data_IF_960276689724
#
_entry.id   IF_960276689724
#
_cell.length_a   1.000
_cell.length_b   1.000
_cell.length_c   1.000
_cell.angle_alpha   90.00
_cell.angle_beta   90.00
_cell.angle_gamma   90.00
#
_symmetry.space_group_name_H-M   'P 1'
#
loop_
_entity.id
_entity.type
_entity.pdbx_description
1 polymer ?
#
# COMPACT_ATOMS: atom_id res chain seq x y z
N UNK A 1 -21.64 10.21 5.39
CA UNK A 1 -20.92 8.80 5.77
C UNK A 1 -19.34 9.12 5.10
N UNK A 2 -18.34 9.28 6.41
CA UNK A 2 -17.03 8.31 5.62
C UNK A 2 -16.69 7.61 4.89
N UNK A 3 -16.47 7.85 3.76
CA UNK A 3 -15.68 6.92 2.82
C UNK A 3 -14.51 5.97 3.74
N UNK A 4 -14.42 4.94 3.35
CA UNK A 4 -13.41 4.11 3.52
C UNK A 4 -11.57 5.07 2.61
N UNK A 5 -10.89 4.68 3.77
CA UNK A 5 -9.83 5.22 2.87
C UNK A 5 -8.66 4.23 2.94
N UNK A 6 -7.75 4.19 1.68
CA UNK A 6 -6.62 3.59 1.26
C UNK A 6 -5.66 4.32 1.65
N UNK A 7 -4.31 3.96 2.44
CA UNK A 7 -3.04 3.95 3.04
C UNK A 7 -2.46 3.30 1.96
N UNK A 8 -0.92 4.19 0.78
CA UNK A 8 -0.41 3.19 -0.08
C UNK A 8 0.82 3.28 0.47
N UNK A 9 1.79 2.08 1.38
CA UNK A 9 2.54 1.99 1.48
C UNK A 9 4.36 1.39 0.23
N UNK A 10 4.68 2.27 -0.03
CA UNK A 10 5.28 1.99 -1.57
C UNK A 10 6.58 2.42 -1.89
N UNK A 11 7.35 2.40 -2.66
CA UNK A 11 8.63 2.72 -3.37
C UNK A 11 9.04 2.01 -4.46
N UNK A 12 10.00 2.16 -5.51
CA UNK A 12 10.10 1.06 -6.77
C UNK A 12 11.35 0.82 -6.07
N UNK A 13 12.16 1.87 -4.84
CA UNK A 13 13.39 0.80 -4.32
C UNK A 13 13.10 -0.32 -3.07
N UNK A 14 13.87 -1.45 -3.49
CA UNK A 14 13.43 -2.10 -2.61
C UNK A 14 14.79 -2.32 -1.16
N UNK A 15 14.15 -3.16 0.11
CA UNK A 15 15.13 -3.31 0.78
C UNK A 15 14.75 -1.77 2.16
N UNK A 16 14.10 -0.81 1.56
CA UNK A 16 13.57 0.78 2.32
C UNK A 16 12.57 0.47 3.59
N UNK A 17 11.88 -0.86 3.74
CA UNK A 17 11.23 -0.85 4.89
C UNK A 17 10.02 -0.62 4.62
N UNK A 18 8.82 -0.80 3.48
CA UNK A 18 8.05 -1.05 3.06
C UNK A 18 7.32 -2.00 3.85
N UNK A 19 7.37 -2.88 3.59
CA UNK A 19 6.31 -4.13 4.50
C UNK A 19 6.54 -4.07 6.15
N UNK A 20 7.52 -3.27 6.53
CA UNK A 20 7.78 -3.26 8.10
C UNK A 20 7.42 -2.05 8.02
N UNK A 21 6.84 -0.86 7.64
CA UNK A 21 6.14 0.15 7.92
C UNK A 21 4.14 0.10 7.61
N UNK A 22 4.11 -0.38 6.45
CA UNK A 22 3.00 -1.59 6.58
C UNK A 22 2.50 -2.32 7.73
N UNK A 23 3.05 -3.37 8.34
CA UNK A 23 3.14 -3.74 9.18
C UNK A 23 2.75 -3.23 10.59
N UNK A 24 3.67 -2.14 10.91
CA UNK A 24 3.82 -1.09 12.29
C UNK A 24 2.54 -0.31 12.03
N UNK A 25 2.09 0.26 10.90
CA UNK A 25 1.02 1.24 10.81
C UNK A 25 -0.17 0.51 10.82
N UNK A 26 -0.47 -0.80 10.14
CA UNK A 26 -1.26 -1.49 10.62
C UNK A 26 -1.72 -1.77 12.00
N UNK A 27 -0.87 -2.41 12.70
CA UNK A 27 -0.57 -2.68 14.11
C UNK A 27 -1.14 -1.11 15.00
N UNK A 28 -0.55 -0.04 14.59
CA UNK A 28 -0.78 1.29 15.17
C UNK A 28 -2.24 1.74 15.58
N UNK A 29 -2.37 1.63 13.57
CA UNK A 29 -3.79 2.05 13.61
C UNK A 29 -5.01 1.12 14.42
N UNK A 30 -5.14 -0.35 14.76
CA UNK A 30 -6.11 -1.04 15.13
C UNK A 30 -6.09 -0.84 16.44
N UNK A 31 -4.76 -0.34 17.19
CA UNK A 31 -5.26 0.22 18.31
C UNK A 31 -5.57 1.45 18.85
N UNK A 32 -5.01 2.20 17.90
CA UNK A 32 -5.36 3.86 17.76
C UNK A 32 -6.96 3.81 17.34
N UNK A 33 -7.76 3.26 16.73
CA UNK A 33 -8.98 2.75 16.10
C UNK A 33 -9.77 1.86 16.21
N UNK A 34 -9.74 1.55 17.93
CA UNK A 34 -10.48 0.18 18.16
C UNK A 34 -11.86 0.26 17.88
N UNK A 35 -13.07 1.19 16.64
CA UNK A 35 -13.99 1.29 16.49
C UNK A 35 -14.24 1.01 15.26
N UNK A 36 -12.53 1.35 14.25
CA UNK A 36 -12.95 1.04 13.13
C UNK A 36 -12.02 0.31 12.15
N UNK A 37 -12.81 -0.63 11.17
CA UNK A 37 -11.63 -1.85 10.96
C UNK A 37 -10.96 -1.09 9.85
N UNK A 38 -9.33 -2.06 10.63
CA UNK A 38 -8.15 -1.90 9.88
C UNK A 38 -7.92 -2.87 9.34
N UNK A 39 -7.48 -3.20 8.11
CA UNK A 39 -7.15 -4.26 7.38
C UNK A 39 -5.37 -3.64 6.41
N UNK A 40 -4.93 -4.74 6.37
CA UNK A 40 -4.14 -4.84 5.43
C UNK A 40 -4.12 -5.27 4.15
N UNK A 41 -3.89 -5.25 3.43
CA UNK A 41 -3.51 -5.66 1.84
C UNK A 41 -1.55 -5.99 1.59
N UNK A 42 -1.51 -6.90 1.78
CA UNK A 42 -0.51 -7.08 0.91
C UNK A 42 -0.80 -7.90 -0.35
N UNK A 43 0.36 -6.99 -1.67
CA UNK A 43 0.63 -7.02 -2.78
C UNK A 43 1.59 -6.97 -3.08
N UNK A 44 2.51 -7.32 -2.52
CA UNK A 44 4.12 -8.05 -2.90
C UNK A 44 3.85 -9.58 -2.74
N UNK A 45 4.27 -9.91 -4.35
CA UNK A 45 4.38 -11.51 -4.39
C UNK A 45 5.31 -12.53 -3.08
N UNK A 46 6.26 -11.46 -2.46
CA UNK A 46 7.00 -12.41 -1.70
C UNK A 46 5.70 -12.74 0.11
N UNK A 47 5.10 -11.74 -0.13
CA UNK A 47 3.85 -12.04 1.19
C UNK A 47 4.70 -11.36 2.39
N UNK A 48 5.54 -10.87 2.71
CA UNK A 48 6.21 -10.71 3.86
C UNK A 48 5.33 -9.94 4.50
N UNK A 49 4.60 -9.07 4.76
CA UNK A 49 3.56 -8.25 5.34
C UNK A 49 2.53 -9.05 6.00
N UNK A 50 1.93 -10.06 5.09
CA UNK A 50 1.18 -11.31 5.08
C UNK A 50 1.46 -12.40 6.04
N UNK A 51 2.74 -12.72 5.76
CA UNK A 51 3.51 -13.51 6.80
C UNK A 51 3.53 -12.77 8.44
N UNK A 52 3.72 -11.95 8.82
CA UNK A 52 4.42 -11.09 9.76
C UNK A 52 2.80 -10.70 10.39
N UNK A 53 1.75 -10.44 9.44
CA UNK A 53 0.59 -10.34 10.46
C UNK A 53 -0.07 -11.64 10.86
N UNK A 54 -0.64 -12.82 10.00
CA UNK A 54 -1.63 -13.73 9.60
C UNK A 54 -1.10 -14.11 11.15
N UNK A 55 -0.27 -14.91 11.94
CA UNK A 55 -0.37 -15.02 13.36
C UNK A 55 -1.21 -14.11 14.58
N UNK A 56 -1.48 -12.79 14.14
CA UNK A 56 -2.07 -11.86 15.37
C UNK A 56 -3.03 -11.56 14.54
N UNK A 57 -3.83 -11.72 13.44
CA UNK A 57 -4.87 -11.25 12.62
C UNK A 57 -6.13 -12.24 12.49
N UNK A 58 -7.16 -11.30 11.84
CA UNK A 58 -8.44 -12.57 11.51
C UNK A 58 -8.25 -12.03 10.06
N UNK A 59 -8.68 -13.38 9.42
CA UNK A 59 -8.73 -13.76 8.23
C UNK A 59 -9.19 -12.61 7.76
N UNK A 60 -10.30 -11.72 8.09
CA UNK A 60 -10.62 -10.85 7.42
C UNK A 60 -10.19 -9.46 7.45
N UNK A 61 -9.03 -9.01 8.72
CA UNK A 61 -8.51 -8.02 8.76
C UNK A 61 -7.04 -8.25 7.89
N UNK A 62 -6.76 -9.18 7.13
CA UNK A 62 -5.86 -9.34 6.21
C UNK A 62 -5.73 -10.04 4.78
N UNK A 63 -5.16 -9.68 3.74
CA UNK A 63 -5.39 -10.06 2.66
C UNK A 63 -4.02 -10.45 1.90
N UNK A 64 -3.77 -11.48 1.46
CA UNK A 64 -2.53 -11.57 0.39
C UNK A 64 -3.23 -11.69 -1.09
N UNK A 65 -2.94 -10.82 -1.56
CA UNK A 65 -3.27 -10.77 -3.44
C UNK A 65 -1.72 -10.07 -4.06
N UNK A 66 -0.98 -11.13 -4.34
CA UNK A 66 0.21 -10.85 -5.00
C UNK A 66 0.04 -10.29 -6.92
N UNK A 67 0.57 -9.10 -6.76
CA UNK A 67 0.45 -8.75 -8.21
C UNK A 67 2.02 -8.27 -8.92
N UNK A 68 2.26 -9.27 -9.54
CA UNK A 68 3.83 -9.20 -10.85
C UNK A 68 3.66 -9.95 -11.66
N UNK A 69 4.83 -9.86 -12.47
CA UNK A 69 4.64 -9.63 -14.20
C UNK A 69 4.65 -11.29 -14.05
N UNK A 70 4.85 -12.15 -12.66
CA UNK A 70 4.41 -13.65 -12.71
C UNK A 70 3.24 -14.16 -12.29
N UNK A 71 2.15 -13.05 -12.00
CA UNK A 71 1.15 -13.60 -11.35
C UNK A 71 0.34 -13.05 -12.88
N UNK A 72 -0.32 -13.59 -13.71
CA UNK A 72 -1.20 -13.28 -15.34
C UNK A 72 -2.78 -13.35 -14.63
N UNK A 73 -2.82 -13.22 -13.04
CA UNK A 73 -3.80 -13.81 -12.93
C UNK A 73 -5.04 -12.28 -12.27
N UNK A 74 -4.07 -11.46 -11.75
CA UNK A 74 -5.16 -9.74 -11.17
C UNK A 74 -4.72 -8.73 -12.10
N UNK A 75 -5.65 -8.26 -13.04
CA UNK A 75 -6.11 -7.21 -13.65
C UNK A 75 -5.73 -6.47 -12.93
N UNK A 76 -5.60 -5.23 -13.21
CA UNK A 76 -5.74 -3.84 -12.09
C UNK A 76 -7.24 -3.23 -12.37
N UNK A 77 -8.29 -3.64 -13.07
CA UNK A 77 -9.61 -3.86 -12.67
C UNK A 77 -9.81 -4.91 -12.02
N UNK A 78 -9.47 -6.00 -11.85
CA UNK A 78 -9.44 -6.29 -10.34
C UNK A 78 -9.09 -5.93 -8.94
N UNK A 79 -8.04 -5.24 -8.93
CA UNK A 79 -7.55 -4.56 -8.01
C UNK A 79 -8.08 -3.68 -7.40
N UNK A 80 -8.66 -2.21 -8.19
CA UNK A 80 -9.53 -1.76 -8.93
C UNK A 80 -11.38 -1.63 -7.91
N UNK A 81 -11.47 -3.13 -8.33
CA UNK A 81 -12.68 -3.89 -7.26
C UNK A 81 -12.37 -4.04 -6.18
N UNK A 82 -11.38 -4.35 -5.85
CA UNK A 82 -11.31 -4.98 -4.50
C UNK A 82 -10.66 -3.67 -3.88
N UNK A 83 -10.19 -2.84 -4.39
CA UNK A 83 -10.20 -1.90 -2.94
C UNK A 83 -11.31 -0.64 -3.15
N UNK A 84 -12.03 -0.82 -4.12
CA UNK A 84 -13.06 -0.33 -3.92
C UNK A 84 -14.42 -0.66 -3.19
N UNK A 85 -14.20 -2.03 -3.18
CA UNK A 85 -15.33 -3.48 -1.97
C UNK A 85 -14.30 -2.44 -0.67
N UNK A 86 -13.46 -2.54 -0.47
CA UNK A 86 -12.48 -2.53 0.77
C UNK A 86 -13.04 -1.07 1.20
N UNK A 87 -13.05 -0.35 0.56
CA UNK A 87 -13.17 1.10 0.87
C UNK A 87 -14.42 1.78 0.83
N UNK A 88 -15.20 0.70 0.01
CA UNK A 88 -16.85 0.93 -0.03
C UNK A 88 -17.47 0.50 2.12
N UNK A 89 -16.49 -0.27 2.74
CA UNK A 89 -16.91 -0.28 4.38
C UNK A 89 -16.71 0.79 4.98
N UNK A 90 -17.69 1.29 5.26
CA UNK A 90 -17.84 2.75 5.87
C UNK A 90 -17.18 2.51 7.05
N UNK A 91 -16.39 3.64 7.27
CA UNK A 91 -14.84 4.05 7.92
C UNK A 91 -13.76 2.98 7.80
N UNK A 92 -13.82 2.21 7.29
CA UNK A 92 -12.60 1.12 6.93
C UNK A 92 -11.31 1.92 6.83
N UNK A 93 -10.49 1.55 7.15
CA UNK A 93 -8.68 1.82 6.42
C UNK A 93 -8.01 1.05 6.34
N UNK A 94 -7.33 0.86 4.74
CA UNK A 94 -6.74 -0.25 4.24
C UNK A 94 -5.29 0.02 4.47
N UNK A 95 -4.61 -0.33 4.39
CA UNK A 95 -3.02 -0.19 4.06
C UNK A 95 -2.69 -1.22 3.16
N UNK A 96 -2.32 -0.69 2.01
CA UNK A 96 -1.78 -1.58 0.97
C UNK A 96 0.01 -1.76 0.77
N UNK A 97 0.24 -2.96 1.31
CA UNK A 97 1.68 -2.79 1.02
C UNK A 97 1.85 -3.55 -0.60
N UNK A 98 3.39 -3.62 -0.56
CA UNK A 98 3.69 -3.15 -2.14
C UNK A 98 5.24 -3.87 -2.10
N UNK A 99 5.54 -4.63 -3.80
CA UNK A 99 6.94 -4.98 -3.91
C UNK A 99 7.65 -4.05 -4.09
N UNK A 100 8.89 -4.52 -4.49
CA UNK A 100 9.77 -3.81 -5.03
C UNK A 100 9.67 -3.84 -6.54
N UNK A 101 9.92 -2.84 -7.75
CA UNK A 101 10.09 -3.14 -8.63
C UNK A 101 9.41 -1.92 -9.97
N UNK A 102 9.58 -2.35 -11.16
CA UNK A 102 9.54 -1.60 -12.43
C UNK A 102 7.93 -1.78 -12.37
N UNK A 103 7.21 -1.12 -12.39
CA UNK A 103 6.11 -0.70 -12.23
C UNK A 103 4.85 0.02 -12.65
N UNK A 104 4.21 -0.26 -13.84
CA UNK A 104 2.61 0.34 -14.38
C UNK A 104 1.71 0.31 -12.82
N UNK A 105 1.97 -1.70 -12.81
CA UNK A 105 0.74 -1.19 -11.49
C UNK A 105 1.43 -0.91 -10.16
N UNK A 106 2.52 -0.12 -9.60
CA UNK A 106 3.05 0.70 -8.26
C UNK A 106 1.81 1.71 -8.48
N UNK A 107 2.28 2.48 -9.76
CA UNK A 107 1.68 3.85 -9.77
C UNK A 107 0.17 3.75 -9.59
N UNK A 108 -0.81 2.76 -10.57
CA UNK A 108 -1.99 2.61 -10.75
C UNK A 108 -2.66 2.00 -9.19
N UNK A 109 -2.13 1.17 -8.39
CA UNK A 109 -2.13 1.24 -7.05
C UNK A 109 -1.71 2.04 -6.14
N UNK A 110 -0.92 3.45 -6.15
CA UNK A 110 -0.90 4.88 -5.50
C UNK A 110 -1.98 5.59 -5.95
N UNK A 111 -2.69 5.48 -7.25
CA UNK A 111 -3.70 6.64 -7.70
C UNK A 111 -4.77 6.39 -7.03
N UNK A 112 -4.96 5.10 -6.80
CA UNK A 112 -6.22 4.39 -5.90
C UNK A 112 -6.61 4.50 -4.40
N UNK A 113 -5.40 4.94 -3.83
CA UNK A 113 -5.12 5.70 -2.23
C UNK A 113 -5.27 6.71 -2.13
N UNK A 114 -5.99 7.08 -1.22
CA UNK A 114 -6.40 8.57 -1.22
C UNK A 114 -4.76 9.31 0.54
N UNK A 115 -3.82 8.52 0.54
CA UNK A 115 -2.38 8.84 1.03
C UNK A 115 -1.73 8.04 0.33
N UNK A 116 -0.60 8.48 0.28
CA UNK A 116 0.80 7.81 -0.62
C UNK A 116 1.93 8.08 0.69
N UNK A 117 2.64 6.80 1.12
CA UNK A 117 3.61 6.77 1.78
C UNK A 117 4.92 6.10 1.05
N UNK A 118 5.77 6.73 1.02
CA UNK A 118 7.16 6.60 0.67
C UNK A 118 7.97 6.38 1.25
N UNK A 119 8.31 5.04 2.32
CA UNK A 119 9.52 5.17 2.81
C UNK A 119 11.00 5.16 1.96
N UNK A 120 12.23 5.69 2.64
CA UNK A 120 13.02 5.61 2.14
C UNK A 120 14.34 5.44 3.05
N UNK A 121 15.84 5.05 2.82
CA UNK A 121 16.87 5.70 3.65
C UNK A 121 17.57 6.82 3.16
N UNK A 122 18.59 6.75 4.16
CA UNK A 122 19.04 8.08 4.13
C UNK A 122 20.30 7.87 2.99
N UNK A 123 20.55 6.83 2.06
CA UNK A 123 21.19 6.41 1.44
C UNK A 123 21.18 7.16 0.14
N UNK A 124 22.29 7.71 -0.55
CA UNK A 124 22.11 7.70 -2.10
C UNK A 124 21.54 7.70 -2.80
N UNK A 125 21.69 5.96 -2.51
CA UNK A 125 21.79 4.74 -3.71
C UNK A 125 20.46 4.64 -3.45
N UNK A 126 19.58 5.28 -2.42
CA UNK A 126 18.05 4.82 -2.29
C UNK A 126 17.50 6.03 -2.52
N UNK A 127 17.85 7.13 -1.80
CA UNK A 127 17.54 8.89 -1.91
C UNK A 127 16.93 8.90 -3.97
N UNK A 128 17.96 8.86 -4.49
CA UNK A 128 17.75 9.17 -5.71
C UNK A 128 16.61 8.36 -6.54
N UNK A 129 16.51 6.96 -6.49
CA UNK A 129 15.37 6.62 -7.58
C UNK A 129 13.90 7.16 -6.70
N UNK A 130 14.13 7.40 -5.11
CA UNK A 130 12.90 7.63 -4.86
C UNK A 130 12.71 8.88 -5.02
N UNK A 131 13.18 9.82 -5.10
CA UNK A 131 12.83 11.05 -5.47
C UNK A 131 12.10 11.09 -7.16
N UNK A 132 13.21 10.41 -8.04
CA UNK A 132 12.77 9.76 -9.34
C UNK A 132 11.12 9.18 -9.09
N UNK A 133 10.88 8.66 -8.38
CA UNK A 133 9.16 7.94 -7.86
C UNK A 133 8.64 8.85 -7.61
N UNK A 134 9.19 9.95 -6.68
CA UNK A 134 8.25 10.87 -6.18
C UNK A 134 7.70 12.10 -7.14
N UNK A 135 8.65 12.40 -7.94
CA UNK A 135 7.90 13.22 -9.19
C UNK A 135 7.24 12.73 -10.02
N UNK A 136 7.45 11.39 -10.27
CA UNK A 136 6.47 10.57 -11.77
C UNK A 136 5.27 10.73 -10.76
N UNK A 137 5.06 10.30 -9.40
CA UNK A 137 3.74 10.51 -8.76
C UNK A 137 2.93 11.44 -9.49
N UNK A 138 3.92 12.76 -8.86
CA UNK A 138 3.83 14.13 -8.56
C UNK A 138 3.08 14.61 -9.95
N UNK A 139 3.97 14.05 -11.35
CA UNK A 139 4.02 14.48 -12.57
C UNK A 139 1.92 13.75 -13.17
N UNK A 140 1.90 12.76 -12.20
CA UNK A 140 0.48 12.13 -12.45
C UNK A 140 -0.72 12.39 -11.46
N UNK A 141 -0.30 13.60 -10.62
CA UNK A 141 -0.98 13.67 -9.80
C UNK A 141 -2.35 15.24 -10.15
N UNK A 142 -2.48 15.06 -11.02
CA UNK A 142 -3.31 16.61 -11.22
C UNK A 142 -4.76 16.61 -10.84
N UNK A 143 -4.70 15.34 -10.57
CA UNK A 143 -6.34 14.50 -9.95
C UNK A 143 -6.49 14.26 -8.37
N UNK A 144 -5.31 13.21 -7.66
CA UNK A 144 -6.22 12.53 -6.68
C UNK A 144 -5.10 12.13 -5.14
N UNK A 145 -3.97 13.18 -5.36
CA UNK A 145 -3.40 12.44 -3.85
C UNK A 145 -2.59 13.33 -3.10
N UNK A 146 -3.12 13.43 -1.58
CA UNK A 146 -1.97 13.91 -1.23
C UNK A 146 -1.06 13.44 -0.98
N UNK A 147 0.41 13.65 -0.64
CA UNK A 147 2.02 12.97 -0.79
C UNK A 147 2.37 12.99 1.09
N UNK A 148 2.29 12.19 1.95
CA UNK A 148 3.19 12.40 2.94
C UNK A 148 4.78 11.66 2.97
N UNK A 149 5.51 12.41 3.25
CA UNK A 149 7.11 11.96 3.21
C UNK A 149 7.70 11.55 4.56
N UNK A 150 8.24 10.10 4.76
CA UNK A 150 8.71 10.21 5.39
C UNK A 150 10.12 9.52 5.52
#
# INVERSE_FOLDING_TARGET
MSEGKAIFVGNIKGGVGKSTLAVYLTDYLRNRYRRRPVMLLDTDPQGTAFEMMQPHSRADDIKFLPIGDRYDGVSMTTLDGILRRMLSQDEAVTIVDTGAGKLGNVWQMAMLCSTVLVPTSMSWTDLRPTIDFIKELDDRKEDYLSLIHI
#
